data_IF_768770040488
#
_entry.id   IF_768770040488
#
_cell.length_a   1.000
_cell.length_b   1.000
_cell.length_c   1.000
_cell.angle_alpha   90.00
_cell.angle_beta   90.00
_cell.angle_gamma   90.00
#
_symmetry.space_group_name_H-M   'P 1'
#
loop_
_entity.id
_entity.type
_entity.pdbx_description
1 polymer ?
#
# COMPACT_ATOMS: atom_id res chain seq x y z
N UNK A 1 -13.77 11.00 6.69
CA UNK A 1 -14.08 10.70 5.03
C UNK A 1 -14.93 9.86 5.18
N UNK A 2 -15.94 9.85 4.09
CA UNK A 2 -17.32 8.95 3.76
C UNK A 2 -16.93 7.47 3.78
N UNK A 3 -16.15 7.26 3.67
CA UNK A 3 -15.69 5.89 3.69
C UNK A 3 -15.77 5.25 4.84
N UNK A 4 -15.60 5.94 5.79
CA UNK A 4 -15.82 5.02 7.61
C UNK A 4 -16.82 5.19 8.06
N UNK A 5 -17.81 6.02 7.24
CA UNK A 5 -19.25 5.62 7.51
C UNK A 5 -20.09 4.57 8.09
N UNK A 6 -19.32 3.87 7.27
CA UNK A 6 -19.93 2.31 7.58
C UNK A 6 -18.88 1.49 8.35
N UNK A 7 -19.87 1.03 9.34
CA UNK A 7 -18.85 0.12 10.52
C UNK A 7 -18.58 -1.48 10.20
N UNK A 8 -17.17 -1.57 9.49
CA UNK A 8 -17.21 -2.66 9.32
C UNK A 8 -17.38 -3.11 7.49
N UNK A 9 -16.66 -2.09 6.54
CA UNK A 9 -16.55 -2.80 5.37
C UNK A 9 -16.37 -4.16 4.94
N UNK A 10 -16.73 -4.52 4.14
CA UNK A 10 -16.15 -6.32 3.36
C UNK A 10 -14.94 -5.83 3.02
N UNK A 11 -14.81 -4.79 1.43
CA UNK A 11 -14.55 -4.17 1.04
C UNK A 11 -13.96 -2.72 1.23
N UNK A 12 -12.67 -2.51 1.37
CA UNK A 12 -12.33 -0.99 1.51
C UNK A 12 -11.60 -1.11 0.21
N UNK A 13 -11.57 0.10 -0.50
CA UNK A 13 -10.76 1.01 -1.49
C UNK A 13 -10.19 2.11 -1.44
N UNK A 14 -9.11 2.08 -1.20
CA UNK A 14 -8.36 3.56 -1.07
C UNK A 14 -7.61 3.80 -2.03
N UNK A 15 -7.69 5.16 -3.03
CA UNK A 15 -7.21 5.77 -3.44
C UNK A 15 -6.15 6.94 -3.17
N UNK A 16 -5.30 6.49 -3.41
CA UNK A 16 -4.35 7.81 -2.93
C UNK A 16 -4.90 8.29 -1.83
N UNK A 17 -5.12 7.61 -0.23
CA UNK A 17 -5.61 8.55 0.60
C UNK A 17 -5.05 9.30 1.19
N UNK A 18 -3.38 9.47 1.27
CA UNK A 18 -2.69 10.35 1.78
C UNK A 18 -2.10 11.43 0.78
N UNK A 19 -2.39 11.74 -0.50
CA UNK A 19 -2.06 12.69 -1.15
C UNK A 19 -1.84 13.87 -0.83
N UNK A 20 -1.83 14.21 0.43
CA UNK A 20 -1.81 15.45 1.28
C UNK A 20 -1.36 15.37 2.53
N UNK A 21 -0.94 14.64 3.13
CA UNK A 21 -0.44 13.95 4.28
C UNK A 21 0.71 14.11 4.02
N UNK A 22 1.90 14.76 5.35
CA UNK A 22 3.26 14.51 5.43
C UNK A 22 3.68 12.91 5.88
N UNK A 23 4.69 12.53 5.64
CA UNK A 23 5.40 11.14 5.77
C UNK A 23 5.11 10.67 7.36
N UNK A 24 5.14 11.29 7.95
CA UNK A 24 4.69 10.74 9.44
C UNK A 24 3.21 10.27 9.58
N UNK A 25 2.54 11.06 9.48
CA UNK A 25 0.67 11.15 9.87
C UNK A 25 0.62 10.14 8.46
N UNK A 26 0.92 9.80 7.07
CA UNK A 26 0.69 8.48 6.19
C UNK A 26 0.93 7.77 7.02
N UNK A 27 2.81 7.45 7.39
CA UNK A 27 2.56 5.95 8.18
C UNK A 27 1.90 6.12 9.62
N UNK A 28 1.52 7.13 10.47
CA UNK A 28 0.49 6.51 11.18
C UNK A 28 -0.76 6.12 10.84
N UNK A 29 -1.32 6.83 9.42
CA UNK A 29 -2.76 6.56 9.30
C UNK A 29 -2.58 4.98 8.60
N UNK A 30 -1.57 4.50 8.01
CA UNK A 30 -1.51 3.14 7.41
C UNK A 30 -1.05 2.15 8.40
N UNK A 31 -0.69 2.35 9.60
CA UNK A 31 -0.24 1.67 10.63
C UNK A 31 -1.67 1.29 11.35
N UNK A 32 -2.92 1.95 11.46
CA UNK A 32 -4.21 1.61 11.84
C UNK A 32 -4.92 1.19 10.83
N UNK A 33 -4.43 1.46 9.36
CA UNK A 33 -5.08 0.49 8.49
C UNK A 33 -4.69 -0.56 8.58
N UNK A 34 -3.53 -1.10 8.36
CA UNK A 34 -3.10 -2.52 8.68
C UNK A 34 -3.62 -3.15 9.70
N UNK A 35 -3.29 -2.41 11.10
CA UNK A 35 -4.36 -2.91 12.16
C UNK A 35 -5.37 -3.40 12.10
N UNK A 36 -6.45 -2.82 11.01
CA UNK A 36 -7.82 -2.64 11.51
C UNK A 36 -8.02 -3.67 9.87
N UNK A 37 -7.19 -4.36 9.16
CA UNK A 37 -6.97 -5.24 8.56
C UNK A 37 -6.92 -6.48 9.29
N UNK A 38 -6.10 -6.52 9.53
CA UNK A 38 -5.30 -7.67 10.53
C UNK A 38 -6.30 -7.79 11.74
N UNK A 39 -7.23 -7.07 12.65
CA UNK A 39 -7.61 -7.82 13.28
C UNK A 39 -9.06 -7.90 12.79
N UNK A 40 -9.49 -8.01 11.06
CA UNK A 40 -10.73 -8.40 10.65
C UNK A 40 -10.16 -9.72 10.13
N UNK A 41 -10.80 -10.60 11.35
CA UNK A 41 -10.41 -12.34 10.88
C UNK A 41 -11.12 -13.03 9.70
N UNK A 42 -12.58 -12.11 9.22
CA UNK A 42 -13.41 -12.67 8.51
C UNK A 42 -13.73 -12.32 7.23
N UNK A 43 -12.25 -12.96 6.46
CA UNK A 43 -12.14 -12.03 5.33
C UNK A 43 -12.64 -11.35 4.70
N UNK A 44 -12.44 -9.99 5.31
CA UNK A 44 -12.24 -8.23 4.78
C UNK A 44 -11.03 -8.05 4.16
N UNK A 45 -11.24 -7.50 2.75
CA UNK A 45 -10.10 -6.97 1.32
C UNK A 45 -10.03 -5.43 2.07
N UNK A 46 -8.86 -5.16 1.97
CA UNK A 46 -8.43 -3.87 1.96
C UNK A 46 -7.69 -3.63 0.26
N UNK A 47 -7.66 -3.11 -0.48
CA UNK A 47 -6.90 -2.77 -1.78
C UNK A 47 -6.63 -1.18 -1.54
N UNK A 48 -5.42 -1.21 -2.04
CA UNK A 48 -4.58 0.19 -1.84
C UNK A 48 -3.75 0.70 -2.92
N UNK A 49 -4.28 2.04 -3.58
CA UNK A 49 -3.77 2.62 -4.47
C UNK A 49 -3.16 3.76 -4.57
N UNK A 50 -1.50 2.92 -4.25
CA UNK A 50 -0.54 4.27 -3.62
C UNK A 50 0.90 4.10 -4.52
N UNK A 51 1.21 5.81 -5.23
CA UNK A 51 2.30 5.53 -5.84
C UNK A 51 3.44 5.59 -4.13
N UNK A 52 3.53 5.54 -3.21
CA UNK A 52 3.93 5.89 -1.94
C UNK A 52 4.77 4.43 -1.56
N UNK A 53 5.94 4.02 -1.10
CA UNK A 53 6.50 2.71 -0.85
C UNK A 53 6.34 2.84 0.52
N UNK A 54 6.58 3.85 1.55
CA UNK A 54 6.28 3.89 2.61
C UNK A 54 5.28 3.22 3.51
N UNK A 55 4.24 2.81 2.33
CA UNK A 55 2.87 2.24 2.55
C UNK A 55 2.74 0.93 1.77
N UNK A 56 3.28 0.94 0.66
CA UNK A 56 3.00 -0.17 -0.22
C UNK A 56 3.75 -1.74 0.20
N UNK A 57 5.21 -1.48 0.92
CA UNK A 57 5.63 -1.89 1.86
C UNK A 57 5.32 -3.13 2.63
N UNK A 58 4.31 -2.41 3.32
CA UNK A 58 2.67 -3.26 4.27
C UNK A 58 2.02 -4.46 3.76
N UNK A 59 1.67 -4.08 2.80
CA UNK A 59 0.97 -4.87 2.27
C UNK A 59 1.28 -6.09 2.39
N UNK A 60 0.17 -7.05 2.32
CA UNK A 60 0.15 -8.76 2.53
C UNK A 60 0.46 -9.14 0.95
N UNK A 61 0.12 -8.29 -0.06
CA UNK A 61 -0.09 -8.74 -1.39
C UNK A 61 0.77 -7.27 -1.97
N UNK A 62 1.78 -6.93 -3.23
CA UNK A 62 1.45 -5.94 -4.12
C UNK A 62 1.71 -6.55 -5.26
N UNK A 63 0.43 -5.90 -6.43
CA UNK A 63 0.69 -5.68 -7.49
C UNK A 63 0.98 -4.88 -8.12
N UNK A 64 1.85 -4.79 -9.05
CA UNK A 64 2.75 -3.63 -9.57
C UNK A 64 2.40 -3.77 -11.16
N UNK A 65 1.59 -2.30 -11.60
CA UNK A 65 1.28 -2.08 -12.94
C UNK A 65 2.11 -1.18 -13.34
N UNK A 66 2.45 -1.53 -14.82
CA UNK A 66 3.27 -0.34 -15.51
C UNK A 66 2.24 -0.15 -17.23
N UNK A 67 1.60 0.88 -17.02
CA UNK A 67 0.41 1.59 -17.74
C UNK A 67 -0.93 0.75 -17.66
N UNK A 68 -1.81 -0.23 -18.45
CA UNK A 68 -2.54 -1.43 -18.49
C UNK A 68 -2.06 -3.00 -17.95
N UNK A 69 -0.43 -3.02 -17.74
CA UNK A 69 0.07 -4.68 -17.45
C UNK A 69 0.49 -4.76 -16.21
N UNK A 70 -0.35 -5.72 -15.61
CA UNK A 70 0.42 -6.63 -14.51
C UNK A 70 1.53 -6.80 -14.98
N UNK A 71 2.54 -6.27 -14.09
CA UNK A 71 3.91 -6.71 -14.82
C UNK A 71 4.78 -7.83 -13.28
N UNK A 72 4.46 -7.22 -12.33
CA UNK A 72 5.22 -7.86 -11.16
C UNK A 72 3.78 -8.39 -10.10
N UNK A 73 4.23 -9.48 -9.34
CA UNK A 73 3.13 -9.93 -8.03
C UNK A 73 3.95 -10.57 -6.71
N UNK A 74 3.97 -10.34 -6.02
CA UNK A 74 4.40 -10.53 -4.60
C UNK A 74 4.35 -9.43 -3.29
N UNK A 75 5.16 -10.26 -2.29
CA UNK A 75 5.54 -9.19 -1.35
C UNK A 75 6.23 -8.47 -1.39
N UNK A 76 6.58 -7.10 -0.37
CA UNK A 76 7.71 -6.49 -0.53
C UNK A 76 9.26 -7.08 -0.69
N UNK A 77 9.44 -7.81 -0.05
CA UNK A 77 10.64 -8.91 0.02
C UNK A 77 10.94 -9.73 -0.92
N UNK A 78 9.88 -10.63 -1.62
CA UNK A 78 9.87 -11.38 -2.95
C UNK A 78 10.28 -10.39 -4.02
N UNK A 79 9.38 -9.46 -3.82
CA UNK A 79 9.87 -8.04 -4.90
C UNK A 79 11.40 -7.47 -5.17
N UNK A 80 11.47 -7.09 -3.81
CA UNK A 80 13.18 -6.35 -3.81
C UNK A 80 14.28 -7.44 -4.18
N UNK A 81 13.96 -8.56 -3.76
CA UNK A 81 14.97 -9.77 -3.97
C UNK A 81 15.19 -10.20 -5.62
N UNK A 82 14.08 -9.88 -6.41
CA UNK A 82 13.46 -10.29 -7.67
C UNK A 82 14.56 -8.88 -8.85
N UNK A 83 15.15 -7.30 -8.22
CA UNK A 83 15.46 -6.49 -8.82
C UNK A 83 15.17 -6.15 -9.92
N UNK A 84 13.69 -6.06 -10.17
CA UNK A 84 12.70 -5.89 -11.05
C UNK A 84 12.14 -4.34 -11.03
N UNK A 85 11.23 -3.66 -11.85
CA UNK A 85 10.72 -2.62 -11.64
C UNK A 85 10.53 -2.13 -10.71
N UNK A 86 9.52 -3.39 -9.52
CA UNK A 86 8.95 -2.23 -8.09
C UNK A 86 10.40 -2.79 -7.70
N UNK A 87 11.48 -2.57 -7.64
CA UNK A 87 12.89 -2.60 -6.40
C UNK A 87 13.85 -1.35 -7.31
N UNK A 88 13.80 -0.98 -8.70
CA UNK A 88 14.09 -0.32 -9.31
C UNK A 88 13.25 1.49 -8.77
N UNK A 89 11.89 1.36 -8.78
CA UNK A 89 11.16 2.41 -8.13
C UNK A 89 11.24 2.56 -6.74
N UNK A 90 11.22 1.54 -6.39
CA UNK A 90 11.75 1.72 -4.38
C UNK A 90 12.58 2.77 -4.43
N UNK A 91 14.06 2.13 -5.17
CA UNK A 91 15.36 3.03 -4.33
C UNK A 91 15.39 4.38 -5.25
N UNK A 92 14.31 4.36 -6.33
CA UNK A 92 14.58 6.17 -6.88
C UNK A 92 14.01 6.98 -5.87
N UNK A 93 12.81 5.90 -5.09
CA UNK A 93 12.07 6.81 -3.79
C UNK A 93 12.44 6.77 -2.85
N UNK A 94 13.57 5.87 -2.33
CA UNK A 94 14.15 6.02 -1.11
C UNK A 94 15.10 6.50 -1.20
N UNK A 95 16.29 6.81 -2.37
CA UNK A 95 17.09 8.13 -2.35
C UNK A 95 16.72 9.29 -2.10
N UNK A 96 15.42 9.42 -2.58
CA UNK A 96 14.45 11.37 -2.42
C UNK A 96 14.52 11.32 -0.88
N UNK A 97 14.47 10.54 0.04
CA UNK A 97 14.12 11.02 1.29
C UNK A 97 15.39 10.67 2.09
N UNK A 98 16.58 10.41 1.36
CA UNK A 98 18.05 10.64 2.39
C UNK A 98 18.70 12.02 2.43
#
# INVERSE_FOLDING_TARGET
ARGFMRDDPFLLVLDEPTAALDAETEHALFERYAAAARANRDGHITILVSHRFSTVRMADLIVVLDGARLVEVGTHEELKAKGGHYSELYGIQAAAYR
#
